data_IF_862374301379
#
_entry.id   IF_862374301379
#
_cell.length_a   1.000
_cell.length_b   1.000
_cell.length_c   1.000
_cell.angle_alpha   90.00
_cell.angle_beta   90.00
_cell.angle_gamma   90.00
#
_symmetry.space_group_name_H-M   'P 1'
#
loop_
_entity.id
_entity.type
_entity.pdbx_description
1 polymer ?
#
# COMPACT_ATOMS: atom_id res chain seq x y z
N UNK A 1 22.99 -6.00 4.13
CA UNK A 1 23.41 -5.01 3.94
C UNK A 1 22.73 -3.44 4.61
N UNK A 2 21.82 -2.94 4.48
CA UNK A 2 21.07 -2.24 4.92
C UNK A 2 21.08 -2.19 6.37
N UNK A 3 20.59 -2.94 7.49
CA UNK A 3 21.26 -2.81 8.42
C UNK A 3 22.44 -2.73 9.13
N UNK A 4 23.57 -3.37 7.98
CA UNK A 4 24.90 -3.03 8.74
C UNK A 4 25.11 -1.94 8.20
N UNK A 5 24.60 -0.94 7.56
CA UNK A 5 24.77 0.76 6.91
C UNK A 5 24.16 1.81 8.16
N UNK A 6 22.87 1.41 8.31
CA UNK A 6 21.82 1.72 9.51
C UNK A 6 22.99 2.07 10.99
N UNK A 7 23.37 0.47 11.57
CA UNK A 7 23.57 0.36 12.90
C UNK A 7 25.35 0.56 12.96
N UNK A 8 25.87 0.51 11.69
CA UNK A 8 27.35 0.99 11.80
C UNK A 8 28.19 -0.67 12.61
N UNK A 9 27.40 -1.46 12.17
CA UNK A 9 27.88 -2.78 12.76
C UNK A 9 28.60 -3.10 11.36
N UNK A 10 29.72 -4.05 11.38
CA UNK A 10 30.18 -4.63 10.80
C UNK A 10 29.14 -5.72 10.08
N UNK A 11 29.11 -6.40 8.54
CA UNK A 11 28.03 -7.42 8.05
C UNK A 11 28.41 -8.75 9.12
N UNK A 12 29.39 -9.29 9.17
CA UNK A 12 29.24 -10.47 10.41
C UNK A 12 29.09 -9.92 11.69
N UNK A 13 28.72 -8.71 11.92
CA UNK A 13 28.19 -8.71 13.41
C UNK A 13 26.53 -8.63 13.24
N UNK A 14 26.03 -8.75 12.60
CA UNK A 14 24.39 -8.73 11.85
C UNK A 14 23.72 -9.86 12.26
N UNK A 15 23.16 -9.91 13.15
CA UNK A 15 22.08 -10.96 13.86
C UNK A 15 21.53 -10.99 12.51
N UNK A 16 21.11 -12.03 12.08
CA UNK A 16 19.87 -12.33 12.00
C UNK A 16 18.21 -12.59 12.62
N UNK A 17 18.18 -11.63 13.20
CA UNK A 17 17.15 -12.59 14.32
C UNK A 17 16.38 -13.18 13.71
N UNK A 18 16.30 -14.41 14.43
CA UNK A 18 15.60 -15.53 14.79
C UNK A 18 15.86 -16.52 13.08
N UNK A 19 17.18 -16.84 13.10
CA UNK A 19 17.39 -17.56 11.64
C UNK A 19 16.78 -18.82 11.08
N UNK A 20 16.09 -19.30 12.27
CA UNK A 20 15.15 -20.44 11.64
C UNK A 20 14.26 -20.00 11.16
N UNK A 21 12.98 -19.19 11.72
CA UNK A 21 11.61 -18.60 11.20
C UNK A 21 11.91 -17.76 10.46
N UNK A 22 12.98 -17.26 10.21
CA UNK A 22 13.14 -16.40 8.90
C UNK A 22 14.02 -16.92 7.69
N UNK A 23 14.58 -17.75 8.01
CA UNK A 23 14.76 -18.85 7.13
C UNK A 23 13.64 -19.56 6.50
N UNK A 24 12.59 -20.12 7.25
CA UNK A 24 11.26 -21.46 7.15
C UNK A 24 10.20 -20.02 6.27
N UNK A 25 10.21 -18.69 6.55
CA UNK A 25 9.71 -17.45 5.87
C UNK A 25 10.29 -17.88 4.27
N UNK A 26 11.31 -17.66 3.79
CA UNK A 26 12.37 -17.16 3.09
C UNK A 26 12.07 -18.18 2.32
N UNK A 27 12.14 -19.45 2.38
CA UNK A 27 12.11 -20.97 1.95
C UNK A 27 10.51 -20.99 1.52
N UNK A 28 9.55 -20.55 2.88
CA UNK A 28 8.17 -20.85 2.29
C UNK A 28 7.97 -19.80 1.37
N UNK A 29 7.92 -18.84 1.89
CA UNK A 29 7.95 -17.85 0.07
C UNK A 29 8.33 -17.93 -1.16
N UNK A 30 9.54 -18.65 -1.14
CA UNK A 30 9.97 -18.90 -2.39
C UNK A 30 9.30 -20.30 -3.09
N UNK A 31 8.94 -21.32 -2.03
CA UNK A 31 7.94 -22.37 -2.82
C UNK A 31 7.15 -22.16 -3.01
N UNK A 32 6.18 -21.45 -2.12
CA UNK A 32 5.08 -20.66 -2.45
C UNK A 32 4.89 -19.69 -4.21
N UNK A 33 5.93 -18.84 -4.11
CA UNK A 33 6.20 -18.25 -5.23
C UNK A 33 6.01 -19.03 -6.88
N UNK A 34 7.14 -20.06 -6.50
CA UNK A 34 7.67 -20.96 -7.38
C UNK A 34 6.36 -22.14 -7.50
N UNK A 35 5.64 -22.39 -6.80
CA UNK A 35 4.29 -23.12 -7.14
C UNK A 35 3.11 -22.86 -8.07
N UNK A 36 3.00 -21.43 -6.83
CA UNK A 36 1.79 -20.27 -8.14
C UNK A 36 2.02 -19.66 -9.12
N UNK A 37 3.60 -19.79 -9.22
CA UNK A 37 3.79 -19.50 -10.42
C UNK A 37 3.45 -17.99 -10.88
N UNK A 38 2.97 -16.86 -10.56
CA UNK A 38 2.04 -15.80 -10.81
C UNK A 38 3.09 -14.90 -11.68
N UNK A 39 2.50 -14.36 -12.98
CA UNK A 39 2.82 -13.30 -13.69
C UNK A 39 3.11 -12.12 -13.34
N UNK A 40 2.51 -11.74 -12.17
CA UNK A 40 2.89 -10.12 -11.82
C UNK A 40 2.48 -10.17 -10.21
N UNK A 41 3.00 -9.78 -9.24
CA UNK A 41 2.61 -9.71 -7.66
C UNK A 41 2.60 -7.93 -8.22
N UNK A 42 1.53 -7.79 -7.45
CA UNK A 42 0.63 -6.29 -7.31
C UNK A 42 0.69 -6.34 -5.97
N UNK A 43 1.17 -4.88 -5.16
CA UNK A 43 0.41 -4.28 -3.93
C UNK A 43 0.00 -3.38 -3.65
N UNK A 44 -0.69 -3.34 -2.96
CA UNK A 44 -0.74 -1.39 -2.59
C UNK A 44 -0.38 -0.73 -1.68
N UNK A 45 -0.37 0.31 -1.20
CA UNK A 45 0.80 1.17 -0.45
C UNK A 45 0.83 0.16 1.04
N UNK A 46 2.64 0.42 1.81
CA UNK A 46 2.80 0.20 2.11
C UNK A 46 1.92 0.47 3.85
N UNK A 47 1.08 -0.27 4.86
CA UNK A 47 0.86 0.26 6.03
C UNK A 47 2.16 -0.15 7.06
N UNK A 48 2.63 1.32 7.55
CA UNK A 48 3.73 1.04 8.21
C UNK A 48 3.72 0.84 9.89
N UNK A 49 2.45 1.40 10.32
CA UNK A 49 1.93 1.77 11.49
C UNK A 49 2.35 3.20 11.99
N UNK A 50 2.50 3.19 13.72
CA UNK A 50 3.07 4.72 13.75
C UNK A 50 3.33 4.09 15.33
N UNK A 51 4.07 5.60 15.83
CA UNK A 51 4.71 6.11 17.03
C UNK A 51 5.84 5.26 17.42
N UNK A 52 6.29 4.87 18.67
CA UNK A 52 7.65 4.36 19.05
C UNK A 52 7.21 2.82 18.78
N UNK A 53 8.50 2.28 18.96
CA UNK A 53 8.77 0.57 19.35
C UNK A 53 9.87 0.64 19.98
N UNK A 54 9.80 -0.47 21.54
CA UNK A 54 10.90 -0.58 22.05
C UNK A 54 11.68 -1.94 21.35
N UNK A 55 12.81 -1.39 21.33
CA UNK A 55 13.86 -1.92 21.23
C UNK A 55 15.02 -3.06 21.63
N UNK A 56 15.56 -3.53 22.48
CA UNK A 56 16.13 -3.67 24.02
C UNK A 56 15.75 -2.52 24.95
N UNK A 57 17.15 -2.04 24.80
CA UNK A 57 16.73 -0.82 25.95
C UNK A 57 16.22 0.84 25.39
N UNK A 58 16.25 0.80 24.20
CA UNK A 58 15.78 2.51 23.25
C UNK A 58 14.64 2.05 22.53
N UNK A 59 14.29 3.39 22.79
CA UNK A 59 12.90 3.49 21.71
C UNK A 59 13.37 4.11 20.34
N UNK A 60 12.45 3.62 19.54
CA UNK A 60 12.75 3.90 17.91
C UNK A 60 11.35 4.41 17.59
N UNK A 61 11.30 5.27 16.25
CA UNK A 61 9.98 5.57 15.95
C UNK A 61 9.92 4.88 14.81
N UNK A 62 8.60 4.38 15.00
CA UNK A 62 8.09 3.48 13.50
C UNK A 62 7.52 4.52 12.55
N UNK A 63 8.21 4.28 11.31
CA UNK A 63 9.01 3.00 10.86
C UNK A 63 10.18 3.13 11.59
N UNK A 64 10.94 2.06 12.25
CA UNK A 64 12.57 2.05 12.37
C UNK A 64 13.37 2.30 11.42
N UNK A 65 14.32 2.46 11.70
CA UNK A 65 15.50 3.51 11.19
C UNK A 65 15.49 2.37 9.45
N UNK A 66 16.11 0.73 9.85
CA UNK A 66 16.44 -0.42 9.02
C UNK A 66 14.94 -0.26 7.98
N UNK A 67 13.99 -0.24 8.62
CA UNK A 67 12.38 -0.28 7.73
C UNK A 67 12.22 1.20 7.12
N UNK A 68 12.55 1.96 7.43
CA UNK A 68 12.89 3.66 6.97
C UNK A 68 13.50 3.22 5.83
N UNK A 69 15.09 3.01 5.61
CA UNK A 69 15.66 2.86 4.44
C UNK A 69 15.00 2.43 3.76
N UNK A 70 14.85 0.89 3.88
CA UNK A 70 14.25 -0.09 3.01
C UNK A 70 13.17 0.51 2.47
N UNK A 71 12.18 0.69 2.80
CA UNK A 71 10.53 1.48 2.14
C UNK A 71 10.98 2.77 1.79
N UNK A 72 12.13 3.45 1.10
CA UNK A 72 12.52 4.83 0.37
C UNK A 72 12.41 4.19 -0.56
N UNK A 73 11.47 5.66 -1.03
CA UNK A 73 10.78 5.48 -2.88
C UNK A 73 9.77 4.90 -2.86
N UNK A 74 8.99 3.68 -2.05
CA UNK A 74 8.04 2.90 -2.14
C UNK A 74 6.74 3.83 -1.77
N UNK A 75 5.43 3.52 -2.19
CA UNK A 75 4.27 4.19 -1.82
C UNK A 75 3.72 3.49 -0.48
N UNK A 76 4.17 4.05 0.54
CA UNK A 76 3.47 4.10 2.53
C UNK A 76 2.54 4.85 2.78
N UNK A 77 1.97 4.32 3.62
CA UNK A 77 0.70 4.69 4.53
C UNK A 77 1.20 4.68 6.24
N UNK A 78 0.92 5.61 6.73
CA UNK A 78 0.95 5.53 8.27
C UNK A 78 -0.21 4.60 8.71
N UNK A 79 0.11 3.91 9.35
CA UNK A 79 -1.07 2.96 9.53
C UNK A 79 -2.10 3.67 10.98
N UNK A 80 -3.41 3.04 11.24
CA UNK A 80 -4.04 3.58 12.37
C UNK A 80 -4.00 3.16 13.46
N UNK A 81 -2.47 2.09 13.72
CA UNK A 81 -2.61 1.21 15.27
C UNK A 81 -0.62 2.09 15.84
N UNK A 82 -0.53 1.67 16.71
CA UNK A 82 0.72 1.66 17.24
C UNK A 82 1.69 0.78 17.02
N UNK A 83 2.62 0.81 17.25
CA UNK A 83 3.64 -0.12 16.91
C UNK A 83 4.23 -0.53 15.29
N UNK A 84 4.91 -1.55 14.84
CA UNK A 84 5.63 -1.51 13.72
C UNK A 84 5.29 -2.82 13.08
N UNK A 85 4.15 -2.35 11.85
CA UNK A 85 3.40 -3.32 11.07
C UNK A 85 4.24 -4.00 9.89
N UNK A 86 5.51 -3.42 9.36
CA UNK A 86 6.24 -3.86 8.41
C UNK A 86 7.45 -3.46 9.13
N UNK A 87 8.34 -5.09 9.20
CA UNK A 87 9.60 -5.16 9.51
C UNK A 87 10.61 -5.18 8.87
N UNK A 88 11.65 -4.87 8.77
CA UNK A 88 12.64 -5.12 8.04
C UNK A 88 12.61 -6.18 6.72
N UNK A 89 12.67 -7.38 7.55
CA UNK A 89 12.64 -8.76 6.86
C UNK A 89 11.44 -8.41 5.69
N UNK A 90 10.08 -7.92 6.36
CA UNK A 90 9.01 -8.18 5.44
C UNK A 90 9.76 -7.00 4.09
N UNK A 91 9.70 -5.86 4.60
CA UNK A 91 10.25 -4.30 3.67
C UNK A 91 11.35 -5.10 2.86
N UNK A 92 12.11 -5.73 3.01
CA UNK A 92 12.93 -6.33 2.21
C UNK A 92 12.53 -7.24 1.18
N UNK A 93 11.53 -8.70 1.43
CA UNK A 93 10.98 -9.50 0.96
C UNK A 93 9.76 -8.38 -0.37
N UNK A 94 9.39 -7.81 0.06
CA UNK A 94 8.71 -6.79 -0.67
C UNK A 94 9.16 -5.80 -1.99
N UNK A 95 10.43 -5.68 -1.44
CA UNK A 95 11.63 -5.02 -2.58
C UNK A 95 11.77 -5.86 -3.46
N UNK A 96 12.02 -6.91 -3.58
CA UNK A 96 12.36 -7.85 -4.33
C UNK A 96 11.27 -8.56 -5.08
N UNK A 97 10.26 -8.76 -4.59
CA UNK A 97 8.91 -9.74 -4.62
C UNK A 97 8.00 -8.71 -5.40
N UNK A 98 7.61 -7.86 -5.40
CA UNK A 98 6.64 -6.75 -5.64
C UNK A 98 6.93 -6.17 -7.18
N UNK A 99 6.32 -6.38 -8.16
CA UNK A 99 6.49 -5.80 -9.22
C UNK A 99 6.19 -4.60 -9.53
N UNK A 100 4.88 -4.30 -9.06
CA UNK A 100 3.80 -2.61 -9.44
C UNK A 100 3.34 -2.55 -8.01
N UNK A 101 3.27 -1.28 -7.08
CA UNK A 101 2.61 -0.76 -6.31
C UNK A 101 1.25 0.01 -7.21
N UNK A 102 -0.06 -0.52 -7.13
CA UNK A 102 -1.06 -0.03 -7.34
C UNK A 102 -2.37 -0.66 -6.72
N UNK A 103 -3.29 0.22 -6.87
CA UNK A 103 -4.35 -0.32 -7.05
C UNK A 103 -4.99 -2.18 -7.10
N UNK A 104 -5.65 -2.70 -6.29
CA UNK A 104 -6.13 -4.13 -6.63
C UNK A 104 -6.88 -3.96 -8.29
N UNK A 105 -6.24 -4.74 -9.29
CA UNK A 105 -7.23 -4.36 -10.46
C UNK A 105 -7.98 -4.79 -10.20
N UNK A 106 -8.91 -4.73 -11.78
CA UNK A 106 -10.15 -5.62 -11.90
C UNK A 106 -9.72 -6.84 -12.18
N UNK A 107 -10.19 -8.27 -11.56
CA UNK A 107 -9.85 -9.25 -11.47
C UNK A 107 -10.89 -10.92 -11.37
N UNK A 108 -10.36 -11.54 -11.61
CA UNK A 108 -11.50 -12.64 -11.24
C UNK A 108 -10.67 -13.67 -9.99
N UNK A 109 -11.07 -13.54 -8.88
CA UNK A 109 -9.89 -14.73 -7.58
C UNK A 109 -10.37 -15.65 -7.91
N UNK A 110 -9.01 -16.36 -8.05
CA UNK A 110 -9.07 -17.90 -8.05
C UNK A 110 -9.18 -18.66 -6.68
N UNK A 111 -7.81 -17.97 -6.29
CA UNK A 111 -7.62 -18.51 -4.64
C UNK A 111 -7.41 -17.37 -3.55
N UNK A 112 -7.65 -17.11 -2.65
CA UNK A 112 -7.54 -16.28 -1.63
C UNK A 112 -7.25 -16.90 0.22
N UNK A 113 -5.83 -16.69 0.39
CA UNK A 113 -5.07 -16.87 1.32
C UNK A 113 -5.15 -15.94 2.62
N UNK A 114 -5.33 -16.25 3.50
CA UNK A 114 -5.13 -15.54 5.13
C UNK A 114 -3.93 -15.56 5.88
N UNK A 115 -2.85 -14.91 6.05
CA UNK A 115 -1.96 -14.83 6.72
C UNK A 115 -2.09 -14.34 8.51
N UNK A 116 -2.37 -15.00 9.53
CA UNK A 116 -2.36 -13.95 10.93
C UNK A 116 -1.10 -13.37 11.54
N UNK A 117 -1.14 -12.35 11.48
CA UNK A 117 0.23 -11.30 11.95
C UNK A 117 0.09 -12.21 13.38
N UNK A 118 1.18 -11.61 14.13
CA UNK A 118 1.57 -11.61 15.77
C UNK A 118 1.15 -10.69 16.43
N UNK A 119 0.63 -9.69 16.11
CA UNK A 119 0.69 -8.45 16.71
C UNK A 119 -0.73 -8.84 17.14
N UNK A 120 -1.23 -8.48 18.68
CA UNK A 120 -2.63 -7.73 18.88
C UNK A 120 -3.04 -6.65 18.84
N UNK A 121 -3.51 -6.02 17.92
CA UNK A 121 -4.20 -4.92 17.47
C UNK A 121 -5.84 -4.83 17.57
N UNK A 122 -6.11 -3.33 17.61
CA UNK A 122 -7.69 -3.18 17.89
C UNK A 122 -8.55 -3.36 16.52
N UNK A 123 -7.27 -3.88 15.21
CA UNK A 123 -7.66 -3.78 14.19
C UNK A 123 -7.70 -5.07 13.93
N UNK A 124 -8.11 -6.21 12.63
CA UNK A 124 -7.23 -7.79 12.10
C UNK A 124 -5.88 -7.44 11.83
N UNK A 125 -5.20 -7.98 12.73
CA UNK A 125 -3.47 -7.89 11.93
C UNK A 125 -3.21 -9.41 10.95
N UNK A 126 -4.18 -9.11 9.72
CA UNK A 126 -4.02 -10.31 8.69
C UNK A 126 -3.22 -9.41 7.38
N UNK A 127 -2.74 -10.52 7.01
CA UNK A 127 -2.11 -10.40 5.42
C UNK A 127 -3.27 -11.04 4.38
N UNK A 128 -3.92 -10.39 3.82
CA UNK A 128 -4.53 -11.48 2.69
C UNK A 128 -3.57 -11.48 1.12
N UNK A 129 -3.83 -12.31 0.64
CA UNK A 129 -3.38 -12.75 -0.76
C UNK A 129 -4.53 -13.50 -1.64
N UNK A 130 -4.58 -12.81 -2.38
CA UNK A 130 -5.89 -12.96 -3.41
C UNK A 130 -4.63 -13.38 -4.89
N UNK A 131 -4.83 -14.57 -5.46
CA UNK A 131 -4.57 -15.24 -6.68
C UNK A 131 -5.98 -15.32 -7.77
N UNK A 132 -5.39 -14.74 -8.66
CA UNK A 132 -6.88 -14.72 -9.89
C UNK A 132 -6.18 -14.11 -11.21
N UNK A 133 -6.83 -14.42 -12.55
CA UNK A 133 -6.65 -13.60 -13.68
C UNK A 133 -7.34 -12.66 -13.90
N UNK A 134 -6.55 -11.65 -14.81
CA UNK A 134 -6.91 -10.72 -15.13
C UNK A 134 -7.13 -10.59 -16.52
N UNK A 135 -8.84 -10.43 -16.75
CA UNK A 135 -9.28 -10.86 -17.90
C UNK A 135 -9.00 -9.66 -18.84
N UNK A 136 -8.13 -9.51 -19.71
CA UNK A 136 -8.36 -8.05 -20.31
C UNK A 136 -9.55 -8.00 -21.04
N UNK A 137 -10.52 -6.75 -20.65
CA UNK A 137 -11.84 -6.56 -20.95
C UNK A 137 -11.40 -5.74 -21.87
N UNK A 138 -11.82 -5.86 -23.08
CA UNK A 138 -11.98 -4.47 -24.30
C UNK A 138 -12.87 -3.66 -24.20
N UNK A 139 -12.56 -3.20 -22.77
CA UNK A 139 -13.60 -1.84 -22.41
C UNK A 139 -12.74 -0.97 -22.15
N UNK A 140 -12.77 -0.09 -22.96
CA UNK A 140 -12.95 1.35 -22.62
C UNK A 140 -12.81 1.87 -20.82
N UNK A 141 -12.16 1.94 -19.75
CA UNK A 141 -11.68 2.14 -19.02
C UNK A 141 -12.35 4.00 -19.14
N UNK A 142 -13.08 4.80 -19.62
CA UNK A 142 -13.64 5.95 -19.51
C UNK A 142 -13.23 6.05 -17.69
N UNK A 143 -12.40 6.97 -17.50
CA UNK A 143 -12.26 7.84 -15.50
C UNK A 143 -13.63 8.99 -16.24
N UNK A 144 -14.33 9.10 -15.05
CA UNK A 144 -15.27 10.36 -15.01
C UNK A 144 -14.72 10.42 -13.47
N UNK A 145 -14.21 12.24 -13.83
CA UNK A 145 -13.78 13.06 -12.44
C UNK A 145 -15.53 13.62 -12.58
N UNK A 146 -15.67 13.89 -11.01
CA UNK A 146 -16.94 14.21 -10.35
C UNK A 146 -16.20 15.70 -9.95
N UNK A 147 -17.00 16.97 -10.13
CA UNK A 147 -15.94 18.55 -9.60
C UNK A 147 -17.54 19.08 -8.76
N UNK A 148 -17.34 18.51 -7.01
CA UNK A 148 -18.64 19.34 -6.68
C UNK A 148 -18.54 20.38 -5.91
N UNK A 149 -18.99 21.46 -5.70
CA UNK A 149 -18.77 22.64 -4.89
C UNK A 149 -20.48 23.17 -4.45
N UNK A 150 -20.36 23.82 -3.54
CA UNK A 150 -21.78 24.58 -2.87
C UNK A 150 -21.54 26.27 -3.13
N UNK A 151 -22.81 26.85 -4.06
CA UNK A 151 -22.68 27.84 -3.98
C UNK A 151 -24.03 28.38 -3.54
N UNK A 152 -23.52 29.03 -2.06
CA UNK A 152 -24.50 29.96 -1.33
C UNK A 152 -24.77 31.46 -1.55
N UNK A 153 -23.37 32.02 -1.60
CA UNK A 153 -23.20 33.40 -1.87
C UNK A 153 -23.11 33.91 -3.10
N UNK A 154 -23.21 33.67 -4.06
CA UNK A 154 -23.17 34.05 -5.74
C UNK A 154 -24.17 34.52 -5.83
N UNK A 155 -24.37 35.59 -6.64
CA UNK A 155 -25.47 36.40 -7.29
C UNK A 155 -25.89 35.40 -8.71
N UNK A 156 -27.34 35.00 -8.87
CA UNK A 156 -27.76 34.29 -9.35
C UNK A 156 -27.10 34.71 -11.17
N UNK A 157 -27.19 35.87 -11.31
CA UNK A 157 -27.27 36.22 -12.59
C UNK A 157 -25.77 35.73 -13.37
N UNK A 158 -24.65 35.75 -12.21
CA UNK A 158 -23.25 35.07 -12.77
C UNK A 158 -22.99 33.48 -13.03
N UNK A 159 -23.99 32.80 -12.36
CA UNK A 159 -24.03 31.57 -12.61
C UNK A 159 -24.58 31.00 -14.05
N UNK A 160 -25.02 31.63 -15.04
CA UNK A 160 -25.04 31.42 -16.10
C UNK A 160 -23.85 31.90 -16.87
N UNK A 161 -22.90 32.88 -16.81
CA UNK A 161 -21.61 33.24 -17.22
C UNK A 161 -20.70 31.93 -16.84
N UNK A 162 -20.94 31.22 -15.17
CA UNK A 162 -19.79 31.10 -15.21
C UNK A 162 -20.00 29.44 -16.13
N UNK A 163 -21.13 28.83 -16.10
CA UNK A 163 -21.80 27.95 -16.92
C UNK A 163 -21.04 27.89 -18.33
N UNK A 164 -21.62 28.84 -18.87
CA UNK A 164 -21.17 29.57 -20.21
C UNK A 164 -19.36 29.05 -20.44
N UNK A 165 -18.33 29.69 -19.34
CA UNK A 165 -17.39 29.46 -19.83
C UNK A 165 -17.08 28.18 -19.37
N UNK A 166 -17.64 27.05 -18.62
CA UNK A 166 -16.38 26.22 -18.48
C UNK A 166 -17.41 25.04 -19.44
N UNK A 167 -18.77 24.96 -19.86
CA UNK A 167 -18.87 24.03 -21.19
C UNK A 167 -18.42 24.55 -22.37
N UNK A 168 -18.17 25.89 -22.95
CA UNK A 168 -17.09 25.82 -23.89
C UNK A 168 -15.89 25.22 -23.89
N UNK A 169 -15.50 25.01 -22.55
CA UNK A 169 -13.78 24.91 -22.64
C UNK A 169 -14.14 23.18 -22.14
N UNK A 170 -15.01 22.19 -21.50
CA UNK A 170 -15.52 20.74 -21.31
C UNK A 170 -16.94 20.69 -21.91
N UNK A 171 -17.17 20.73 -23.00
CA UNK A 171 -18.63 20.63 -23.90
C UNK A 171 -19.35 18.83 -23.17
N UNK A 172 -18.53 18.14 -22.83
CA UNK A 172 -18.73 16.63 -22.30
C UNK A 172 -19.31 17.04 -20.47
N UNK A 173 -19.01 17.93 -19.70
CA UNK A 173 -19.80 18.67 -18.77
C UNK A 173 -20.47 18.36 -18.88
N UNK A 174 -21.54 17.91 -17.52
CA UNK A 174 -23.34 18.20 -17.47
C UNK A 174 -23.53 18.48 -15.79
N UNK A 175 -24.55 19.71 -15.79
CA UNK A 175 -24.89 20.15 -14.57
C UNK A 175 -25.83 19.11 -14.30
N UNK A 176 -25.63 18.54 -12.53
CA UNK A 176 -26.66 18.21 -11.92
C UNK A 176 -27.14 19.11 -10.75
N UNK A 177 -28.42 19.45 -11.07
CA UNK A 177 -28.53 20.14 -9.52
C UNK A 177 -29.07 19.36 -8.59
N UNK A 178 -28.69 19.84 -7.00
CA UNK A 178 -28.80 19.28 -5.99
C UNK A 178 -30.48 18.21 -6.09
N UNK A 179 -29.96 16.58 -5.56
CA UNK A 179 -31.00 16.27 -5.32
C UNK A 179 -31.38 16.43 -3.44
N UNK A 180 -32.95 17.16 -3.61
CA UNK A 180 -33.64 16.94 -3.06
C UNK A 180 -33.82 15.61 -1.97
#
# INVERSE_FOLDING_TARGET
MTQARVTGQPLEQIAIENSLHSLILLVGIAACIEHLAPDKIIMQSLPLGSGLVKNNDTWLPVPTPVTAELVKGLPVKIGPVEGELVRPVEASLINVLVDEFASLPVMTPLVIGYGKGGLSLPIPHLLRVMLGRTDTPTRYSDEIAALETNIDNMNPEFFLILWKNISAREPWMSFLPPSL
#
